data_IF_732435026612
#
_entry.id   IF_732435026612
#
_cell.length_a   1.000
_cell.length_b   1.000
_cell.length_c   1.000
_cell.angle_alpha   90.00
_cell.angle_beta   90.00
_cell.angle_gamma   90.00
#
_symmetry.space_group_name_H-M   'P 1'
#
loop_
_entity.id
_entity.type
_entity.pdbx_description
1 polymer ?
#
# COMPACT_ATOMS: atom_id res chain seq x y z
N UNK A 1 3.04 27.51 -15.52
CA UNK A 1 3.72 26.38 -16.27
C UNK A 1 3.55 25.19 -14.66
N UNK A 2 2.72 24.28 -15.57
CA UNK A 2 2.56 23.06 -13.74
C UNK A 2 3.85 22.36 -13.98
N UNK A 3 4.64 22.70 -12.66
CA UNK A 3 5.93 22.06 -12.63
C UNK A 3 4.82 20.67 -12.08
N UNK A 4 5.46 19.79 -12.63
CA UNK A 4 5.08 18.47 -12.50
C UNK A 4 4.86 17.89 -11.36
N UNK A 5 4.52 18.31 -9.67
CA UNK A 5 4.16 17.71 -8.65
C UNK A 5 3.51 16.17 -9.22
N UNK A 6 5.00 15.05 -9.04
CA UNK A 6 4.27 13.71 -8.82
C UNK A 6 4.00 13.37 -7.60
N UNK A 7 3.48 13.69 -6.77
CA UNK A 7 2.97 13.26 -5.39
C UNK A 7 2.31 12.35 -5.54
N UNK A 8 2.72 11.17 -5.29
CA UNK A 8 2.09 10.14 -5.49
C UNK A 8 1.91 10.00 -4.20
N UNK A 9 0.47 9.59 -3.55
CA UNK A 9 0.22 8.82 -2.43
C UNK A 9 0.13 7.75 -1.92
N UNK A 10 -0.09 7.18 -1.01
CA UNK A 10 -0.85 5.52 -0.76
C UNK A 10 -1.07 5.59 0.60
N UNK A 11 -2.05 4.83 0.88
CA UNK A 11 -2.23 4.71 2.60
C UNK A 11 -2.08 3.15 2.89
N UNK A 12 -1.29 2.69 3.69
CA UNK A 12 -1.31 1.02 4.22
C UNK A 12 -1.93 0.97 5.75
N UNK A 13 -3.03 0.49 5.93
CA UNK A 13 -3.19 0.47 7.28
C UNK A 13 -3.31 -0.67 7.47
N UNK A 14 -2.59 -1.64 8.56
CA UNK A 14 -2.06 -3.12 8.25
C UNK A 14 -2.34 -3.14 10.29
N UNK A 15 -2.62 -4.56 10.44
CA UNK A 15 -2.75 -5.23 11.55
C UNK A 15 -1.88 -6.53 11.28
N UNK A 16 -0.83 -6.85 12.10
CA UNK A 16 -0.01 -7.78 12.35
C UNK A 16 0.02 -8.54 13.15
N UNK A 17 -0.34 -10.07 13.43
CA UNK A 17 -0.96 -10.75 14.50
C UNK A 17 -1.59 -10.54 15.56
N UNK A 18 -2.51 -9.30 14.82
CA UNK A 18 -3.32 -8.47 16.24
C UNK A 18 -4.46 -8.78 16.32
N UNK A 19 -5.40 -10.28 15.22
CA UNK A 19 -6.31 -10.58 15.15
C UNK A 19 -6.62 -12.40 15.50
N UNK A 20 -7.66 -12.87 15.74
CA UNK A 20 -7.11 -14.04 16.09
C UNK A 20 -7.35 -14.97 15.06
N UNK A 21 -7.91 -14.79 14.20
CA UNK A 21 -7.94 -15.91 12.64
C UNK A 21 -7.26 -15.25 11.81
N UNK A 22 -6.74 -13.80 11.31
CA UNK A 22 -5.37 -13.29 10.97
C UNK A 22 -4.39 -13.18 10.93
N UNK A 23 -3.22 -13.87 10.69
CA UNK A 23 -2.08 -13.09 10.48
C UNK A 23 -1.44 -11.57 10.18
N UNK A 24 -2.13 -11.46 9.12
CA UNK A 24 -2.21 -9.94 8.15
C UNK A 24 -3.66 -9.70 8.16
N UNK A 25 -3.78 -8.41 8.18
CA UNK A 25 -4.84 -7.56 7.51
C UNK A 25 -4.46 -6.81 7.26
N UNK A 26 -4.81 -6.32 5.92
CA UNK A 26 -4.18 -4.95 5.28
C UNK A 26 -4.92 -4.48 4.21
N UNK A 27 -5.23 -3.00 4.57
CA UNK A 27 -6.32 -2.04 3.86
C UNK A 27 -5.61 -1.32 3.23
N UNK A 28 -5.63 -1.20 2.20
CA UNK A 28 -4.55 -0.02 1.05
C UNK A 28 -5.26 0.96 0.19
N UNK A 29 -5.08 1.96 0.41
CA UNK A 29 -5.39 2.96 -0.87
C UNK A 29 -4.22 3.26 -1.94
N UNK A 30 -4.43 3.20 -3.16
CA UNK A 30 -3.61 4.13 -4.28
C UNK A 30 -3.63 4.89 -4.64
N UNK A 31 -2.90 6.04 -4.66
CA UNK A 31 -3.21 7.14 -5.14
C UNK A 31 -2.35 7.70 -6.21
N UNK A 32 -3.29 7.86 -7.32
CA UNK A 32 -2.45 8.16 -8.84
C UNK A 32 -3.25 9.05 -9.35
N UNK A 33 -2.44 9.80 -10.29
CA UNK A 33 -3.08 10.62 -11.55
C UNK A 33 -4.06 9.45 -12.71
N UNK A 34 -5.29 10.22 -12.78
CA UNK A 34 -6.05 9.38 -13.73
C UNK A 34 -5.72 8.74 -14.98
N UNK A 35 -4.86 9.79 -15.61
CA UNK A 35 -4.21 9.48 -16.66
C UNK A 35 -3.16 8.57 -16.99
N UNK A 36 -2.78 7.96 -15.68
CA UNK A 36 -2.00 7.14 -15.50
C UNK A 36 -2.06 5.23 -15.70
N UNK A 37 -1.81 4.21 -16.78
CA UNK A 37 -2.77 3.57 -17.41
C UNK A 37 -2.03 2.07 -16.36
N UNK A 38 -3.11 1.65 -15.68
CA UNK A 38 -3.20 0.72 -14.36
C UNK A 38 -4.06 -0.44 -14.91
N UNK A 39 -3.86 -1.46 -14.59
CA UNK A 39 -4.54 -3.15 -14.86
C UNK A 39 -5.06 -3.81 -13.37
N UNK A 40 -6.38 -3.83 -13.26
CA UNK A 40 -6.59 -4.29 -12.06
C UNK A 40 -5.91 -5.38 -11.64
N UNK A 41 -6.05 -5.77 -10.21
CA UNK A 41 -5.53 -7.45 -9.50
C UNK A 41 -5.83 -8.22 -10.37
N UNK A 42 -5.07 -9.26 -10.46
CA UNK A 42 -5.27 -10.19 -11.56
C UNK A 42 -3.83 -11.54 -11.42
N UNK A 43 -3.84 -12.59 -11.56
CA UNK A 43 -2.87 -13.73 -11.49
C UNK A 43 -2.14 -13.27 -12.61
N UNK A 44 -0.80 -13.29 -12.89
CA UNK A 44 0.48 -12.45 -13.96
C UNK A 44 0.57 -13.13 -15.23
N UNK A 45 0.33 -13.06 -16.03
CA UNK A 45 0.32 -14.39 -16.98
C UNK A 45 2.00 -14.91 -17.27
N UNK A 46 2.91 -14.27 -17.26
CA UNK A 46 4.06 -14.48 -16.94
C UNK A 46 4.62 -14.83 -15.62
N UNK A 47 4.20 -14.74 -14.60
CA UNK A 47 4.50 -15.08 -13.23
C UNK A 47 2.99 -15.64 -12.58
N UNK A 48 2.45 -16.61 -12.77
CA UNK A 48 1.14 -17.25 -12.61
C UNK A 48 1.29 -17.37 -10.98
N UNK A 49 2.46 -17.49 -10.22
CA UNK A 49 2.06 -17.87 -8.59
C UNK A 49 1.82 -16.00 -8.20
N UNK A 50 1.72 -14.95 -9.15
CA UNK A 50 1.93 -13.33 -8.33
C UNK A 50 0.20 -12.98 -9.09
N UNK A 51 -0.06 -12.69 -7.96
CA UNK A 51 -1.31 -11.78 -8.02
C UNK A 51 -1.18 -10.30 -7.37
N UNK A 52 -0.83 -9.83 -8.80
CA UNK A 52 -1.55 -8.09 -8.21
C UNK A 52 -1.89 -7.13 -9.72
N UNK A 53 -2.04 -5.86 -9.09
CA UNK A 53 -2.20 -4.97 -10.13
C UNK A 53 -0.81 -4.43 -10.77
N UNK A 54 -1.16 -3.91 -11.87
CA UNK A 54 -0.15 -3.64 -12.74
C UNK A 54 -0.10 -2.40 -13.14
N UNK A 55 1.32 -1.96 -12.97
CA UNK A 55 1.01 -0.29 -13.68
C UNK A 55 1.67 -0.49 -15.21
N UNK A 56 0.91 -0.02 -16.10
CA UNK A 56 1.54 -0.54 -17.40
C UNK A 56 2.43 0.57 -18.05
N UNK A 57 2.32 1.47 -17.38
CA UNK A 57 3.88 2.39 -18.04
C UNK A 57 5.19 2.06 -17.24
N UNK A 58 5.38 1.85 -15.98
CA UNK A 58 6.41 1.47 -15.72
C UNK A 58 6.79 -0.25 -15.64
N UNK A 59 5.64 -0.87 -15.92
CA UNK A 59 5.69 -2.42 -15.81
C UNK A 59 6.01 -2.89 -14.33
N UNK A 60 5.81 -2.31 -13.39
CA UNK A 60 5.86 -2.62 -11.94
C UNK A 60 4.56 -2.53 -11.13
N UNK A 61 4.60 -3.11 -9.82
CA UNK A 61 3.22 -2.86 -9.35
C UNK A 61 3.38 -2.17 -7.80
N UNK A 62 2.04 -1.65 -7.39
CA UNK A 62 2.27 -1.26 -6.01
C UNK A 62 2.07 -2.09 -5.05
N UNK A 63 1.20 -3.35 -5.08
CA UNK A 63 1.16 -3.90 -3.94
C UNK A 63 0.84 -5.72 -4.45
N UNK A 64 1.13 -6.50 -3.73
CA UNK A 64 0.69 -8.29 -4.56
C UNK A 64 1.02 -8.82 -3.07
N UNK A 65 0.29 -10.15 -3.68
CA UNK A 65 1.33 -11.33 -3.01
C UNK A 65 1.00 -12.65 -4.19
N UNK A 66 1.92 -13.89 -3.24
CA UNK A 66 2.23 -14.85 -4.39
C UNK A 66 1.58 -16.26 -3.70
N UNK A 67 1.05 -17.10 -4.41
CA UNK A 67 0.50 -18.00 -4.02
C UNK A 67 1.34 -18.70 -2.79
N UNK A 68 2.86 -19.11 -2.86
CA UNK A 68 3.19 -19.18 -1.07
C UNK A 68 3.04 -18.05 -0.12
N UNK A 69 2.55 -17.02 -0.42
CA UNK A 69 2.29 -16.10 1.23
C UNK A 69 3.21 -15.17 0.81
N UNK A 70 4.27 -14.85 -0.08
CA UNK A 70 5.38 -13.65 0.25
C UNK A 70 3.93 -12.68 -0.52
N UNK A 71 4.08 -11.22 0.47
CA UNK A 71 3.90 -10.18 -0.09
C UNK A 71 4.46 -8.84 -0.17
N UNK A 72 4.06 -8.03 -1.05
CA UNK A 72 5.07 -6.57 -0.78
C UNK A 72 4.10 -5.52 -1.17
N UNK A 73 3.97 -4.53 -0.47
CA UNK A 73 3.45 -3.11 -0.80
C UNK A 73 4.40 -1.72 -0.80
N UNK A 74 4.45 -0.71 -1.39
CA UNK A 74 4.83 0.37 -0.97
C UNK A 74 4.15 1.27 -0.89
N UNK A 75 5.00 2.36 -0.63
CA UNK A 75 4.42 3.75 -0.54
C UNK A 75 5.51 4.82 -0.66
N UNK A 76 5.11 5.75 -1.68
CA UNK A 76 5.95 7.01 -1.96
C UNK A 76 6.41 7.69 -0.38
N UNK A 77 7.61 8.14 -0.50
CA UNK A 77 8.12 9.08 0.96
C UNK A 77 7.86 10.51 0.47
N UNK A 78 6.97 11.60 0.77
CA UNK A 78 7.11 12.97 0.39
C UNK A 78 8.50 13.39 0.73
N UNK A 79 9.23 13.85 -0.17
CA UNK A 79 10.31 14.59 -0.26
C UNK A 79 10.27 15.38 -1.95
N UNK A 80 9.69 16.18 -2.01
CA UNK A 80 9.42 17.03 -3.01
C UNK A 80 11.19 17.70 -3.47
N UNK A 81 12.10 18.33 -2.58
CA UNK A 81 13.20 18.67 -2.18
C UNK A 81 14.20 18.07 -3.35
N UNK A 82 14.22 16.67 -2.71
CA UNK A 82 15.34 15.28 -3.19
C UNK A 82 14.73 14.70 -4.74
N UNK A 83 13.46 15.40 -5.44
CA UNK A 83 13.28 14.55 -6.47
C UNK A 83 14.25 14.43 -7.65
N UNK A 84 14.00 13.16 -7.79
CA UNK A 84 14.98 13.31 -9.02
C UNK A 84 14.39 12.47 -10.41
N UNK A 85 14.35 13.23 -11.42
CA UNK A 85 13.53 12.81 -12.63
C UNK A 85 13.75 11.69 -13.37
N UNK A 86 15.34 11.27 -13.32
CA UNK A 86 15.19 10.08 -13.97
C UNK A 86 15.59 8.82 -12.64
N UNK A 87 14.75 8.94 -11.63
CA UNK A 87 15.30 7.79 -11.01
C UNK A 87 14.11 6.62 -11.44
N UNK A 88 14.63 5.37 -11.38
CA UNK A 88 14.24 4.07 -11.93
C UNK A 88 12.79 4.04 -10.85
N UNK A 89 11.89 3.32 -11.71
CA UNK A 89 10.47 3.08 -10.78
C UNK A 89 10.41 2.02 -9.72
N UNK A 90 10.32 2.66 -8.55
CA UNK A 90 9.69 2.32 -7.17
C UNK A 90 8.63 0.96 -6.93
N UNK A 91 7.86 1.00 -8.29
CA UNK A 91 7.04 -0.57 -8.35
C UNK A 91 8.03 -1.56 -9.10
N UNK A 92 8.96 -1.29 -9.52
CA UNK A 92 9.95 -2.92 -9.91
C UNK A 92 10.26 -3.19 -8.43
N UNK A 93 10.61 -2.73 -7.29
CA UNK A 93 11.19 -3.07 -6.01
C UNK A 93 9.62 -4.34 -5.97
N UNK A 94 8.72 -3.79 -6.07
CA UNK A 94 7.51 -4.88 -5.09
C UNK A 94 7.84 -6.31 -6.39
N UNK A 95 7.64 -5.84 -7.70
CA UNK A 95 7.30 -6.81 -8.50
C UNK A 95 8.79 -7.93 -8.69
N UNK A 96 9.80 -7.39 -8.13
CA UNK A 96 11.11 -8.09 -8.28
C UNK A 96 11.39 -8.86 -6.87
N UNK A 97 10.46 -8.94 -5.69
CA UNK A 97 10.50 -9.14 -4.75
C UNK A 97 9.13 -10.26 -4.60
N UNK A 98 8.32 -10.32 -5.28
CA UNK A 98 7.50 -11.23 -5.54
C UNK A 98 7.85 -12.25 -6.79
N UNK A 99 8.54 -11.58 -7.72
CA UNK A 99 9.24 -12.86 -8.78
C UNK A 99 10.20 -13.76 -7.82
N UNK A 100 10.87 -12.85 -7.62
CA UNK A 100 12.40 -13.69 -6.63
C UNK A 100 11.98 -14.35 -5.68
N UNK A 101 13.36 -15.30 -5.48
CA UNK A 101 13.18 -16.38 -4.29
C UNK A 101 13.81 -15.52 -2.89
N UNK A 102 14.51 -14.53 -2.77
CA UNK A 102 14.92 -13.96 -1.55
C UNK A 102 13.97 -13.95 -0.72
N UNK A 103 14.33 -14.28 0.47
CA UNK A 103 13.74 -13.50 1.77
C UNK A 103 13.35 -12.18 1.87
N UNK A 104 12.27 -11.77 3.06
CA UNK A 104 12.09 -10.39 2.57
C UNK A 104 13.44 -9.35 3.43
N UNK A 105 13.80 -9.56 4.96
CA UNK A 105 15.19 -9.74 4.95
C UNK A 105 16.55 -9.53 3.97
N UNK A 106 16.59 -10.88 3.58
CA UNK A 106 17.70 -10.37 2.73
C UNK A 106 17.42 -9.60 1.40
N UNK A 107 16.44 -9.49 0.95
CA UNK A 107 15.89 -8.75 -0.49
C UNK A 107 16.16 -7.23 0.38
N UNK A 108 15.57 -6.70 0.93
CA UNK A 108 15.84 -5.44 1.89
C UNK A 108 17.24 -4.80 2.08
N UNK A 109 17.95 -6.01 2.36
CA UNK A 109 19.27 -5.62 2.59
C UNK A 109 19.88 -5.13 1.55
N UNK A 110 19.63 -6.14 0.65
CA UNK A 110 20.22 -5.69 -1.14
C UNK A 110 19.48 -4.94 -1.64
N UNK A 111 18.56 -4.01 -1.47
CA UNK A 111 17.60 -2.81 -1.87
C UNK A 111 18.40 -1.35 -1.38
N UNK A 112 18.73 -1.91 -0.10
CA UNK A 112 19.27 -0.71 0.86
C UNK A 112 20.67 -0.22 0.23
N UNK A 113 21.62 -1.23 -0.28
CA UNK A 113 23.17 -0.79 -1.12
C UNK A 113 22.26 0.48 -2.04
N UNK A 114 21.53 -0.14 -3.13
CA UNK A 114 21.15 0.52 -4.17
C UNK A 114 19.70 1.57 -4.28
N UNK A 115 19.78 2.07 -2.63
CA UNK A 115 18.21 3.02 -2.61
C UNK A 115 18.58 4.40 -2.68
N UNK A 116 19.73 5.03 -2.93
CA UNK A 116 19.80 5.90 -2.91
C UNK A 116 20.00 6.51 -4.68
N UNK A 117 19.77 5.72 -5.30
CA UNK A 117 19.30 5.73 -6.81
C UNK A 117 17.87 5.85 -7.16
N UNK A 118 16.54 5.93 -5.74
CA UNK A 118 15.61 5.91 -6.25
C UNK A 118 14.89 7.39 -5.53
N UNK A 119 14.03 7.66 -6.26
CA UNK A 119 12.80 8.63 -5.39
C UNK A 119 12.59 8.25 -4.20
N UNK A 120 11.92 8.91 -2.88
CA UNK A 120 11.63 8.47 -1.32
C UNK A 120 10.52 7.47 -1.56
N UNK A 121 11.13 6.08 -1.15
CA UNK A 121 9.74 5.13 -0.79
C UNK A 121 9.76 4.41 0.70
N UNK A 122 8.86 4.06 1.02
CA UNK A 122 8.76 2.69 2.05
C UNK A 122 8.16 1.83 1.26
N UNK A 123 8.77 0.35 1.92
CA UNK A 123 8.78 -0.47 1.15
C UNK A 123 8.44 -1.51 2.60
N UNK A 124 7.08 -2.15 2.39
CA UNK A 124 6.40 -3.15 2.96
C UNK A 124 6.40 -4.59 2.77
N UNK A 125 7.30 -5.58 3.52
CA UNK A 125 7.80 -7.09 2.53
C UNK A 125 7.18 -7.96 4.11
N UNK A 126 6.88 -8.99 3.64
CA UNK A 126 6.32 -10.29 3.97
C UNK A 126 6.12 -11.86 3.54
N UNK A 127 6.66 -12.93 4.06
CA UNK A 127 6.82 -14.37 3.29
C UNK A 127 6.01 -15.12 4.61
N UNK A 128 4.74 -14.80 5.15
CA UNK A 128 3.86 -15.38 5.98
C UNK A 128 4.60 -15.93 6.99
N UNK A 129 6.41 -15.76 7.61
CA UNK A 129 6.45 -15.92 8.95
C UNK A 129 6.74 -14.50 9.23
N UNK A 130 7.47 -13.97 8.72
CA UNK A 130 8.28 -12.23 9.02
C UNK A 130 7.50 -11.13 8.13
N UNK A 131 7.67 -10.33 9.22
CA UNK A 131 7.04 -9.20 8.61
C UNK A 131 8.27 -7.69 8.73
N UNK A 132 8.58 -7.17 7.56
CA UNK A 132 9.61 -5.81 7.50
C UNK A 132 8.89 -5.25 6.65
N UNK A 133 9.47 -3.64 7.37
CA UNK A 133 9.31 -2.17 6.78
C UNK A 133 10.75 -1.73 6.76
N UNK A 134 10.95 -1.08 5.39
CA UNK A 134 12.17 -0.19 4.88
C UNK A 134 11.89 1.13 4.37
N UNK A 135 12.86 2.21 4.96
CA UNK A 135 12.12 3.67 4.14
C UNK A 135 13.53 3.38 3.45
N UNK A 136 13.99 4.09 2.33
CA UNK A 136 15.61 5.02 1.94
C UNK A 136 15.33 6.38 2.50
N UNK A 137 14.49 6.62 3.51
CA UNK A 137 14.72 7.71 4.58
C UNK A 137 14.85 6.87 5.72
N UNK A 138 15.44 6.08 6.16
CA UNK A 138 15.31 5.59 7.65
C UNK A 138 15.79 4.06 7.50
N UNK A 139 15.52 2.80 8.23
CA UNK A 139 16.13 1.38 8.48
C UNK A 139 15.18 0.59 8.32
N UNK A 140 15.61 -0.10 8.34
CA UNK A 140 15.22 -1.54 7.99
C UNK A 140 14.63 -1.99 9.41
N UNK A 141 13.10 -2.22 9.45
CA UNK A 141 12.70 -2.89 10.53
C UNK A 141 11.83 -4.20 10.57
N UNK A 142 12.18 -5.28 12.02
CA UNK A 142 11.57 -6.13 11.95
C UNK A 142 10.21 -5.72 12.66
N UNK A 143 8.98 -5.88 11.96
CA UNK A 143 7.63 -5.83 12.88
C UNK A 143 7.05 -7.21 13.84
N UNK A 144 6.88 -6.51 15.12
CA UNK A 144 6.49 -7.27 15.85
C UNK A 144 4.58 -7.21 15.71
N UNK A 145 3.66 -7.80 16.69
CA UNK A 145 2.46 -8.23 16.76
C UNK A 145 2.23 -6.94 17.21
N UNK A 146 1.12 -5.88 16.57
CA UNK A 146 0.33 -4.78 16.42
C UNK A 146 -0.25 -4.16 15.29
N UNK A 147 -0.71 -2.88 15.53
CA UNK A 147 -1.46 -2.10 14.01
C UNK A 147 -0.98 -1.00 13.68
N UNK A 148 -0.57 -0.41 12.78
CA UNK A 148 0.31 -0.16 12.19
C UNK A 148 -0.45 0.83 10.96
N UNK A 149 0.32 2.11 10.98
CA UNK A 149 -0.05 2.51 9.55
C UNK A 149 0.67 3.32 8.65
N UNK A 150 1.21 3.20 7.03
CA UNK A 150 2.11 3.16 6.33
C UNK A 150 1.45 4.26 5.69
N UNK A 151 1.95 6.04 5.36
CA UNK A 151 1.52 6.92 4.49
C UNK A 151 3.06 7.27 3.95
N UNK A 152 3.16 8.17 3.37
CA UNK A 152 4.20 8.80 2.64
C UNK A 152 4.87 9.37 3.55
N UNK A 153 5.21 8.86 4.85
CA UNK A 153 6.36 9.79 5.84
C UNK A 153 6.82 8.27 6.39
N UNK A 154 7.69 8.37 7.23
CA UNK A 154 8.00 6.87 7.94
C UNK A 154 6.71 6.04 8.64
N UNK A 155 6.52 4.93 9.09
CA UNK A 155 5.93 4.30 10.04
C UNK A 155 5.55 4.50 11.07
N UNK A 156 4.30 4.74 10.82
CA UNK A 156 3.44 5.35 12.35
C UNK A 156 3.89 6.90 11.99
N UNK A 157 4.16 7.91 11.98
CA UNK A 157 4.42 8.99 11.52
C UNK A 157 3.01 9.22 11.76
N UNK A 158 2.28 10.54 12.55
CA UNK A 158 0.96 10.80 13.18
C UNK A 158 0.91 11.84 12.87
N UNK A 159 0.83 11.91 11.33
CA UNK A 159 -0.44 12.18 10.42
C UNK A 159 -1.57 12.03 10.59
N UNK A 160 -2.50 13.17 10.61
CA UNK A 160 -3.95 13.11 10.95
C UNK A 160 -4.95 12.09 10.42
N UNK A 161 -4.47 11.57 9.19
CA UNK A 161 -4.83 10.12 8.40
C UNK A 161 -4.54 8.70 9.01
N UNK A 162 -3.35 8.68 9.70
CA UNK A 162 -2.77 7.48 10.10
C UNK A 162 -3.57 7.19 10.70
N UNK A 163 -3.36 7.90 12.08
CA UNK A 163 -3.83 8.24 13.58
C UNK A 163 -5.07 7.60 13.28
N UNK A 164 -6.06 8.65 12.53
CA UNK A 164 -7.79 7.68 12.21
C UNK A 164 -7.91 6.77 12.36
N UNK A 165 -6.83 6.28 10.91
CA UNK A 165 -7.01 5.25 10.08
C UNK A 165 -6.62 4.09 11.58
N UNK A 166 -5.92 4.12 11.64
CA UNK A 166 -5.56 3.14 12.87
C UNK A 166 -6.67 3.08 14.17
N UNK A 167 -6.97 4.07 14.34
CA UNK A 167 -7.90 4.15 15.24
C UNK A 167 -9.27 3.22 14.41
N UNK A 168 -9.61 3.83 13.17
CA UNK A 168 -10.65 2.84 12.69
C UNK A 168 -10.62 1.43 12.27
N UNK A 169 -9.31 1.14 12.23
CA UNK A 169 -8.47 -0.53 11.61
C UNK A 169 -8.99 -1.43 13.06
N UNK A 170 -8.49 -0.72 14.09
CA UNK A 170 -8.73 -1.10 15.43
C UNK A 170 -10.10 -1.81 16.06
N UNK A 171 -10.84 -0.44 15.23
CA UNK A 171 -12.99 -0.98 16.20
C UNK A 171 -13.22 -2.14 14.49
N UNK A 172 -12.51 -1.82 13.39
CA UNK A 172 -12.94 -3.13 12.63
C UNK A 172 -12.50 -4.19 12.65
N UNK A 173 -11.15 -4.57 13.06
CA UNK A 173 -10.62 -5.91 14.10
C UNK A 173 -11.52 -6.24 14.86
N UNK A 174 -12.67 -6.05 15.67
CA UNK A 174 -13.79 -6.37 16.55
C UNK A 174 -14.56 -7.37 15.31
N UNK A 175 -14.73 -7.08 14.43
CA UNK A 175 -15.49 -7.57 13.37
C UNK A 175 -15.04 -8.97 12.86
N UNK A 176 -15.90 -10.01 12.00
CA UNK A 176 -15.44 -10.97 11.31
C UNK A 176 -16.25 -11.38 10.03
N UNK A 177 -15.46 -12.37 9.14
CA UNK A 177 -15.98 -12.17 7.73
C UNK A 177 -16.25 -11.13 7.08
N UNK A 178 -17.62 -10.85 6.56
CA UNK A 178 -18.10 -9.44 5.69
C UNK A 178 -18.06 -8.71 6.39
N UNK A 179 -18.05 -8.33 7.58
CA UNK A 179 -18.53 -7.49 8.51
C UNK A 179 -17.23 -7.17 8.52
N UNK A 180 -16.49 -7.87 8.81
CA UNK A 180 -14.90 -6.98 8.70
C UNK A 180 -14.17 -6.35 6.94
N UNK A 181 -14.80 -7.22 6.21
CA UNK A 181 -14.40 -6.68 5.26
C UNK A 181 -14.87 -5.26 4.32
N UNK A 182 -16.69 -4.77 4.55
CA UNK A 182 -17.15 -3.88 4.92
C UNK A 182 -16.51 -3.14 5.89
N UNK A 183 -16.35 -3.32 7.26
CA UNK A 183 -15.56 -2.53 7.74
C UNK A 183 -14.27 -1.64 7.73
N UNK A 184 -13.51 -2.40 6.93
CA UNK A 184 -12.05 -2.22 6.04
C UNK A 184 -12.16 -1.25 4.76
N UNK A 185 -13.52 -1.76 4.01
CA UNK A 185 -13.57 -0.56 2.75
C UNK A 185 -13.95 0.97 2.92
N UNK A 186 -15.15 0.67 4.81
CA UNK A 186 -15.78 1.86 5.29
C UNK A 186 -14.60 2.58 5.50
N UNK A 187 -13.09 2.25 6.49
CA UNK A 187 -12.47 3.03 6.25
C UNK A 187 -11.35 3.77 5.76
N UNK A 188 -11.25 2.93 4.60
CA UNK A 188 -10.50 3.07 3.19
C UNK A 188 -11.05 4.46 2.69
N UNK A 189 -12.48 4.25 2.33
CA UNK A 189 -14.03 5.78 2.00
C UNK A 189 -13.26 6.83 2.78
N UNK A 190 -13.07 6.78 4.40
CA UNK A 190 -13.25 8.01 4.70
C UNK A 190 -12.63 9.33 4.50
N UNK A 191 -13.26 10.42 4.00
CA UNK A 191 -12.98 11.64 3.37
C UNK A 191 -12.67 12.75 3.97
N UNK A 192 -12.58 12.55 5.51
CA UNK A 192 -12.76 13.85 6.53
C UNK A 192 -11.41 14.54 6.26
N UNK A 193 -11.35 15.91 5.99
CA UNK A 193 -10.66 17.00 6.41
C UNK A 193 -10.14 17.13 7.89
N UNK A 194 -8.94 16.93 8.28
CA UNK A 194 -8.84 17.32 9.40
C UNK A 194 -8.85 19.28 9.18
N UNK A 195 -8.56 19.71 10.58
CA UNK A 195 -8.28 20.88 10.56
C UNK A 195 -6.55 21.35 10.13
N UNK A 196 -6.80 22.45 9.96
CA UNK A 196 -5.43 22.94 8.90
C UNK A 196 -4.12 22.82 9.83
N UNK A 197 -4.61 23.54 11.00
CA UNK A 197 -3.28 23.18 12.24
C UNK A 197 -2.68 22.18 12.76
N UNK A 198 -3.13 20.92 11.98
CA UNK A 198 -3.09 19.59 11.85
C UNK A 198 -2.88 18.88 11.00
N UNK A 199 -2.18 20.10 9.61
CA UNK A 199 -1.77 19.38 8.57
C UNK A 199 -0.32 19.34 8.61
N UNK A 200 -0.17 18.25 8.30
CA UNK A 200 1.72 18.48 7.80
C UNK A 200 2.25 19.72 6.93
N UNK A 201 3.21 19.83 7.29
CA UNK A 201 3.87 20.90 5.91
C UNK A 201 4.86 20.33 5.54
N UNK A 202 4.95 19.78 4.43
CA UNK A 202 5.78 18.84 3.56
C UNK A 202 6.54 19.81 1.94
N UNK A 203 5.79 21.25 2.22
CA UNK A 203 6.01 22.11 1.24
C UNK A 203 5.51 22.34 -0.06
N UNK A 204 4.95 21.73 0.06
CA UNK A 204 3.41 21.32 -1.06
C UNK A 204 2.57 22.17 -1.44
N UNK A 205 2.32 23.16 -0.05
CA UNK A 205 1.01 23.94 0.05
C UNK A 205 -0.07 23.71 0.73
N UNK A 206 -1.02 24.25 1.07
CA UNK A 206 -2.23 24.01 2.24
C UNK A 206 -3.16 23.51 1.30
N UNK A 207 -3.40 23.82 -0.12
CA UNK A 207 -4.51 23.45 -0.63
C UNK A 207 -4.32 21.45 -1.02
N UNK A 208 -2.77 21.44 -1.55
CA UNK A 208 -2.55 20.22 -1.28
C UNK A 208 -2.49 19.33 -0.34
N UNK A 209 -1.96 20.03 0.99
CA UNK A 209 -1.89 19.41 2.14
C UNK A 209 -3.13 18.90 2.65
N UNK A 210 -4.22 20.18 2.82
CA UNK A 210 -5.85 19.47 2.68
C UNK A 210 -6.47 18.18 1.75
N UNK A 211 -6.23 18.32 0.43
CA UNK A 211 -6.55 17.40 -0.48
C UNK A 211 -5.86 16.07 0.01
N UNK A 212 -4.60 15.60 0.43
CA UNK A 212 -4.29 14.76 0.55
C UNK A 212 -3.96 14.27 1.93
N UNK A 213 -4.80 14.92 2.86
CA UNK A 213 -4.87 14.41 4.12
C UNK A 213 -5.95 13.40 4.56
N UNK A 214 -6.96 13.56 3.39
CA UNK A 214 -8.01 12.39 3.21
C UNK A 214 -7.44 11.03 3.28
N UNK A 215 -7.91 10.04 3.84
CA UNK A 215 -7.74 8.43 3.62
C UNK A 215 -8.42 8.07 2.12
N UNK A 216 -9.48 8.81 1.30
CA UNK A 216 -10.27 8.43 -0.01
C UNK A 216 -9.95 10.07 -0.44
N UNK A 217 -9.37 10.57 -1.61
CA UNK A 217 -8.89 11.39 -2.26
C UNK A 217 -9.63 11.25 -3.87
N UNK A 218 -10.73 12.45 -4.17
CA UNK A 218 -11.32 12.62 -5.29
C UNK A 218 -10.67 14.35 -5.57
N UNK A 219 -9.92 14.31 -6.90
CA UNK A 219 -10.57 15.67 -7.25
C UNK A 219 -10.23 15.58 -8.94
N UNK A 220 -10.09 16.48 -10.24
CA UNK A 220 -10.72 16.00 -11.07
C UNK A 220 -9.55 15.35 -12.14
N UNK A 221 -8.40 15.49 -11.49
CA UNK A 221 -7.07 14.40 -12.15
C UNK A 221 -6.50 13.83 -11.42
N UNK A 222 -6.44 13.24 -10.16
CA UNK A 222 -6.06 12.65 -9.14
C UNK A 222 -6.82 12.70 -8.06
N UNK A 223 -6.47 11.30 -7.92
CA UNK A 223 -7.38 10.37 -6.69
C UNK A 223 -6.91 8.97 -6.23
N UNK A 224 -7.38 8.27 -5.43
CA UNK A 224 -7.91 6.85 -5.30
C UNK A 224 -8.06 6.59 -6.31
N UNK A 225 -7.09 5.49 -6.77
CA UNK A 225 -7.27 4.64 -8.30
C UNK A 225 -8.03 3.62 -7.77
N UNK A 226 -7.88 2.88 -6.46
CA UNK A 226 -8.09 1.38 -5.92
C UNK A 226 -8.11 1.61 -4.43
N UNK A 227 -8.51 0.22 -3.93
CA UNK A 227 -8.83 0.63 -2.34
C UNK A 227 -8.45 -1.29 -2.49
N UNK A 228 -7.51 -1.84 -1.50
CA UNK A 228 -7.19 -3.04 -1.82
C UNK A 228 -7.39 -3.83 -0.45
N UNK A 229 -7.72 -4.89 -0.09
CA UNK A 229 -7.54 -5.74 1.15
C UNK A 229 -7.05 -7.19 1.09
N UNK A 230 -5.66 -6.59 1.62
CA UNK A 230 -5.04 -8.62 2.00
C UNK A 230 -5.51 -8.74 2.93
N UNK A 231 -6.03 -10.09 3.18
CA UNK A 231 -5.99 -10.91 4.65
C UNK A 231 -5.35 -12.36 4.02
N UNK A 232 -4.34 -12.19 5.52
CA UNK A 232 -3.31 -13.56 5.49
C UNK A 232 -4.04 -14.39 6.81
N UNK A 233 -4.69 -15.38 6.68
CA UNK A 233 -5.14 -16.31 7.54
C UNK A 233 -3.97 -17.30 8.36
N UNK A 234 -4.22 -17.56 9.75
CA UNK A 234 -3.80 -18.40 10.44
C UNK A 234 -3.90 -19.96 10.00
N UNK A 235 -5.03 -19.65 8.97
CA UNK A 235 -5.36 -21.24 8.23
C UNK A 235 -4.50 -21.58 7.23
N UNK A 236 -3.48 -20.32 6.77
CA UNK A 236 -3.05 -20.23 5.82
C UNK A 236 -3.91 -20.18 4.53
N UNK A 237 -4.65 -19.45 4.92
CA UNK A 237 -5.59 -19.17 3.60
C UNK A 237 -5.51 -17.49 2.91
N UNK A 238 -5.32 -16.94 1.60
CA UNK A 238 -5.15 -15.75 1.28
C UNK A 238 -6.45 -15.54 0.86
N UNK A 239 -6.61 -14.08 1.00
CA UNK A 239 -7.97 -13.37 0.32
C UNK A 239 -7.35 -12.05 0.14
N UNK A 240 -7.22 -11.63 -1.10
CA UNK A 240 -7.52 -10.41 -1.80
C UNK A 240 -8.49 -9.79 -2.39
N UNK A 241 -8.79 -8.89 -2.08
CA UNK A 241 -10.03 -7.86 -3.13
C UNK A 241 -9.79 -6.64 -3.16
N UNK A 242 -10.35 -5.81 -4.64
CA UNK A 242 -9.90 -4.96 -4.75
C UNK A 242 -11.16 -4.37 -5.99
N UNK A 243 -11.23 -2.74 -5.32
CA UNK A 243 -12.06 -2.35 -5.59
C UNK A 243 -11.34 -1.20 -6.15
N UNK A 244 -11.65 -0.93 -7.62
CA UNK A 244 -11.16 -0.14 -8.73
C UNK A 244 -12.14 0.57 -9.17
N UNK A 245 -11.53 2.46 -8.93
CA UNK A 245 -12.57 3.73 -8.83
C UNK A 245 -12.16 4.18 -10.38
N UNK A 246 -11.11 4.68 -10.67
CA UNK A 246 -10.78 5.15 -11.67
C UNK A 246 -11.44 6.31 -11.88
N UNK A 247 -11.84 7.23 -10.98
CA UNK A 247 -12.30 9.03 -10.82
C UNK A 247 -14.18 8.54 -10.94
N UNK A 248 -14.26 7.14 -11.58
CA UNK A 248 -15.60 7.02 -11.73
C UNK A 248 -17.11 6.83 -10.85
N UNK A 249 -18.26 6.99 -10.87
CA UNK A 249 -19.05 6.66 -9.85
C UNK A 249 -19.19 5.09 -10.20
N UNK A 250 -20.04 4.33 -9.08
CA UNK A 250 -20.71 3.14 -9.19
C UNK A 250 -21.62 2.88 -10.62
N UNK A 251 -21.53 1.44 -11.12
CA UNK A 251 -20.78 0.56 -9.98
C UNK A 251 -19.29 0.03 -10.30
N UNK A 252 -18.26 -0.13 -9.55
CA UNK A 252 -17.07 0.06 -9.47
C UNK A 252 -16.62 -1.78 -10.20
N UNK A 253 -15.38 -1.67 -10.56
CA UNK A 253 -15.00 -3.20 -10.90
C UNK A 253 -14.55 -4.02 -9.74
N UNK A 254 -14.95 -4.65 -8.97
CA UNK A 254 -14.49 -5.41 -7.44
C UNK A 254 -13.57 -6.77 -8.14
N UNK A 255 -12.42 -6.88 -8.10
CA UNK A 255 -12.10 -8.28 -8.24
C UNK A 255 -11.96 -9.45 -6.96
N UNK A 256 -12.18 -10.26 -6.58
CA UNK A 256 -12.11 -10.92 -5.54
C UNK A 256 -10.83 -12.63 -5.64
N UNK A 257 -10.20 -12.87 -5.06
CA UNK A 257 -9.58 -13.79 -4.65
C UNK A 257 -9.98 -14.71 -3.77
N UNK A 258 -9.41 -15.91 -3.15
CA UNK A 258 -9.29 -16.42 -2.02
C UNK A 258 -8.43 -18.51 -2.71
N UNK A 259 -7.18 -18.06 -2.04
CA UNK A 259 -6.52 -19.47 -2.44
C UNK A 259 -6.19 -19.84 -1.00
N UNK A 260 -5.45 -21.09 -0.94
CA UNK A 260 -4.65 -21.94 0.22
C UNK A 260 -2.51 -21.35 -0.30
N UNK A 261 -2.16 -21.27 0.94
CA UNK A 261 -0.76 -21.09 0.78
C UNK A 261 -0.56 -22.12 0.60
N UNK A 262 0.02 -22.22 -0.94
CA UNK A 262 0.78 -23.28 -1.36
C UNK A 262 1.99 -23.21 -0.75
N UNK A 263 2.71 -24.69 -0.60
CA UNK A 263 4.21 -24.84 0.27
C UNK A 263 4.79 -24.62 -0.85
N UNK A 264 6.17 -23.89 -0.36
CA UNK A 264 7.05 -23.54 -1.18
C UNK A 264 8.08 -24.72 -1.41
N UNK A 265 7.89 -25.43 -3.20
CA UNK A 265 8.39 -26.01 -3.67
C UNK A 265 10.12 -26.11 -4.15
#
# INVERSE_FOLDING_TARGET
SAFGLRILMCLILFACNAHPDYRLILAANRDEFYDRPSAPADFWTSHPQVLAGKDLKEKGTWLGVTRGGKFAAITNYRDPASWKADAPSRGKLVSRYLTGSAGPEKYLRNVAKKAEAYNGFNLLLGDGADLFVYSNRGDIRKLSSGIYGLSNELLDTPWPKVQRGKKLLKRALAQKGKELEEALFDLLADRRVPPDRNLPDTGIGLEWERLLATMFIKSPIYGTRSSTLLLIGKNKRVKLIEKVYNGEEEPWLISRFAFPVEDRT
#
